data_IF_537738075545
#
_entry.id   IF_537738075545
#
_cell.length_a   1.000
_cell.length_b   1.000
_cell.length_c   1.000
_cell.angle_alpha   90.00
_cell.angle_beta   90.00
_cell.angle_gamma   90.00
#
_symmetry.space_group_name_H-M   'P 1'
#
loop_
_entity.id
_entity.type
_entity.pdbx_description
1 polymer ?
#
# COMPACT_ATOMS: atom_id res chain seq x y z
N UNK A 1 40.77 -33.56 -23.29
CA UNK A 1 41.04 -33.87 -21.73
C UNK A 1 41.67 -31.87 -21.66
N UNK A 2 40.56 -31.29 -21.16
CA UNK A 2 40.70 -30.13 -20.49
C UNK A 2 39.96 -30.47 -19.30
N UNK A 3 40.65 -30.00 -17.75
CA UNK A 3 40.32 -30.84 -16.61
C UNK A 3 39.21 -29.40 -16.57
N UNK A 4 38.28 -29.66 -16.12
CA UNK A 4 37.24 -29.14 -15.62
C UNK A 4 38.17 -28.42 -13.99
N UNK A 5 38.46 -27.32 -13.99
CA UNK A 5 38.41 -26.61 -12.78
C UNK A 5 37.15 -26.91 -11.96
N UNK A 6 37.27 -27.30 -10.73
CA UNK A 6 35.97 -26.70 -10.11
C UNK A 6 36.18 -25.46 -9.69
N UNK A 7 35.43 -24.83 -10.25
CA UNK A 7 35.35 -23.37 -9.89
C UNK A 7 34.48 -23.30 -8.68
N UNK A 8 34.74 -22.99 -7.27
CA UNK A 8 33.91 -22.98 -6.20
C UNK A 8 33.27 -21.74 -6.46
N UNK A 9 31.54 -21.96 -6.47
CA UNK A 9 30.53 -21.14 -6.61
C UNK A 9 30.94 -20.40 -4.95
N UNK A 10 30.61 -18.98 -5.52
CA UNK A 10 30.86 -18.18 -4.42
C UNK A 10 29.81 -18.16 -3.14
N UNK A 11 29.94 -18.43 -1.73
CA UNK A 11 29.03 -18.21 -0.50
C UNK A 11 28.34 -16.76 -0.71
N UNK A 12 27.06 -17.14 -0.37
CA UNK A 12 26.26 -15.66 -0.33
C UNK A 12 25.64 -16.07 0.94
N UNK A 13 25.92 -14.99 1.81
CA UNK A 13 25.20 -14.33 3.32
C UNK A 13 24.52 -13.12 3.47
N UNK A 14 23.26 -13.12 3.94
CA UNK A 14 22.35 -12.23 3.83
C UNK A 14 22.02 -11.93 5.06
N UNK A 15 22.31 -10.78 6.28
CA UNK A 15 22.47 -10.47 7.21
C UNK A 15 21.78 -9.13 7.48
N UNK A 16 21.85 -8.69 8.70
CA UNK A 16 21.36 -7.42 8.88
C UNK A 16 22.34 -6.28 8.83
N UNK A 17 23.62 -6.92 8.56
CA UNK A 17 24.73 -5.55 8.02
C UNK A 17 24.90 -5.60 6.75
N UNK A 18 24.11 -6.58 6.25
CA UNK A 18 24.09 -6.59 4.36
C UNK A 18 24.47 -7.73 3.92
N UNK A 19 24.61 -7.58 2.62
CA UNK A 19 25.39 -9.06 1.66
C UNK A 19 26.47 -9.18 1.37
N UNK A 20 27.06 -10.36 1.77
CA UNK A 20 28.34 -10.86 2.31
C UNK A 20 28.74 -11.91 1.40
N UNK A 21 29.45 -12.00 0.33
CA UNK A 21 30.00 -12.88 -0.80
C UNK A 21 31.45 -13.16 -0.60
N UNK A 22 31.42 -14.62 -0.08
CA UNK A 22 32.79 -15.71 0.64
C UNK A 22 33.46 -14.36 1.65
N UNK A 23 32.72 -13.92 2.47
CA UNK A 23 32.40 -13.35 3.69
C UNK A 23 33.06 -11.98 3.50
N UNK A 24 33.40 -11.41 2.55
CA UNK A 24 33.17 -9.76 2.17
C UNK A 24 32.10 -9.42 1.88
N UNK A 25 31.73 -8.25 2.52
CA UNK A 25 30.82 -7.22 2.39
C UNK A 25 30.56 -6.55 1.03
N UNK A 26 29.35 -6.91 0.13
CA UNK A 26 29.20 -6.22 -0.91
C UNK A 26 28.02 -5.33 -1.00
N UNK A 27 28.16 -4.60 -1.82
CA UNK A 27 27.41 -3.64 -2.03
C UNK A 27 26.30 -4.10 -2.98
N UNK A 28 25.10 -4.91 -2.30
CA UNK A 28 24.10 -5.31 -3.49
C UNK A 28 23.17 -4.49 -4.01
N UNK A 29 23.29 -3.28 -3.64
CA UNK A 29 22.67 -2.41 -4.84
C UNK A 29 22.86 -1.59 -5.74
N UNK A 30 24.43 -2.18 -5.80
CA UNK A 30 25.20 -1.52 -6.75
C UNK A 30 26.13 -2.42 -7.78
N UNK A 31 24.98 -2.64 -9.51
CA UNK A 31 25.07 -3.69 -10.64
C UNK A 31 26.59 -3.99 -10.19
N UNK A 32 27.67 -2.24 -10.40
CA UNK A 32 28.92 -2.87 -10.38
C UNK A 32 29.68 -3.45 -9.39
N UNK A 33 28.83 -3.24 -8.16
CA UNK A 33 29.96 -4.04 -7.11
C UNK A 33 29.61 -5.47 -7.05
N UNK A 34 28.33 -6.27 -7.42
CA UNK A 34 27.85 -7.67 -7.97
C UNK A 34 28.73 -7.91 -9.32
N UNK A 35 28.66 -7.22 -9.98
CA UNK A 35 29.52 -7.60 -11.42
C UNK A 35 30.69 -7.62 -11.36
N UNK A 36 31.52 -7.09 -10.37
CA UNK A 36 33.15 -7.52 -9.75
C UNK A 36 33.08 -8.63 -8.98
N UNK A 37 32.33 -8.99 -8.92
CA UNK A 37 32.02 -10.21 -7.38
C UNK A 37 31.43 -11.70 -8.93
N UNK A 38 30.36 -11.34 -9.18
CA UNK A 38 29.84 -12.54 -10.17
C UNK A 38 30.04 -12.34 -11.44
N UNK A 39 31.15 -11.47 -11.68
CA UNK A 39 31.94 -11.52 -13.44
C UNK A 39 31.05 -11.02 -14.14
N UNK A 40 30.93 -11.19 -15.59
CA UNK A 40 30.31 -10.85 -16.88
C UNK A 40 28.80 -10.96 -16.79
N UNK A 41 28.10 -9.96 -16.19
CA UNK A 41 26.27 -10.48 -16.74
C UNK A 41 25.93 -10.43 -18.34
N UNK A 42 24.64 -10.25 -18.57
CA UNK A 42 23.99 -10.11 -19.69
C UNK A 42 22.52 -9.31 -18.86
N UNK A 43 22.47 -8.09 -19.66
CA UNK A 43 21.86 -7.38 -19.65
C UNK A 43 20.28 -7.02 -20.50
N UNK A 44 18.90 -6.82 -20.10
CA UNK A 44 18.12 -7.69 -21.30
C UNK A 44 17.31 -5.91 -21.40
N UNK A 45 16.40 -6.43 -22.05
CA UNK A 45 15.82 -4.90 -21.88
C UNK A 45 14.72 -4.72 -21.08
N UNK A 46 13.89 -3.16 -21.33
CA UNK A 46 12.72 -3.48 -19.99
C UNK A 46 11.93 -4.49 -20.03
N UNK A 47 11.33 -5.25 -19.12
CA UNK A 47 10.16 -5.61 -18.73
C UNK A 47 8.91 -5.04 -17.90
N UNK A 48 8.55 -4.07 -19.00
CA UNK A 48 7.67 -2.65 -18.32
C UNK A 48 8.70 -1.91 -18.14
N UNK A 49 8.58 -1.51 -16.66
CA UNK A 49 9.58 -0.44 -16.03
C UNK A 49 10.59 -1.43 -15.35
N UNK A 50 11.10 -2.42 -15.40
CA UNK A 50 12.20 -3.36 -14.75
C UNK A 50 13.50 -3.59 -16.11
N UNK A 51 14.55 -3.64 -15.98
CA UNK A 51 15.62 -4.15 -15.91
C UNK A 51 16.26 -5.05 -15.65
N UNK A 52 16.44 -6.34 -16.28
CA UNK A 52 17.12 -7.11 -15.31
C UNK A 52 19.03 -7.13 -15.75
N UNK A 53 19.69 -7.69 -15.04
CA UNK A 53 20.95 -7.95 -15.49
C UNK A 53 21.05 -9.29 -14.46
N UNK A 54 21.64 -10.37 -15.36
CA UNK A 54 21.58 -12.05 -15.36
C UNK A 54 23.15 -12.15 -15.26
N UNK A 55 23.65 -12.95 -13.97
CA UNK A 55 24.65 -13.51 -13.97
C UNK A 55 24.45 -15.17 -14.58
N UNK A 56 24.16 -16.01 -15.64
CA UNK A 56 23.98 -17.23 -16.10
C UNK A 56 24.53 -18.30 -15.46
N UNK A 57 26.07 -17.67 -14.82
CA UNK A 57 27.50 -19.05 -14.28
C UNK A 57 26.97 -19.23 -12.95
N UNK A 58 26.28 -18.73 -12.29
CA UNK A 58 26.47 -18.13 -11.15
C UNK A 58 24.69 -18.14 -10.45
N UNK A 59 24.04 -18.15 -11.78
CA UNK A 59 22.54 -18.73 -10.93
C UNK A 59 21.75 -17.32 -10.38
N UNK A 60 21.95 -16.25 -10.55
CA UNK A 60 21.93 -14.71 -9.96
C UNK A 60 21.38 -14.22 -10.95
N UNK A 61 19.90 -13.01 -10.48
CA UNK A 61 19.68 -12.16 -11.20
C UNK A 61 19.47 -10.75 -10.15
N UNK A 62 19.67 -9.23 -11.02
CA UNK A 62 18.40 -8.62 -10.34
C UNK A 62 18.14 -7.93 -11.21
N UNK A 63 17.10 -6.48 -10.52
CA UNK A 63 16.28 -5.79 -11.20
C UNK A 63 16.26 -4.38 -10.79
N UNK A 64 16.28 -3.34 -12.14
CA UNK A 64 16.86 -2.15 -11.83
C UNK A 64 16.08 -1.66 -12.58
N UNK A 65 15.98 -0.41 -12.20
CA UNK A 65 15.64 1.00 -13.20
C UNK A 65 16.04 1.29 -13.75
N UNK A 66 17.13 1.92 -13.84
CA UNK A 66 18.35 2.68 -14.45
C UNK A 66 19.48 1.82 -14.81
N UNK A 67 19.74 0.51 -14.75
CA UNK A 67 21.11 -0.18 -15.07
C UNK A 67 21.78 -0.22 -14.02
N UNK A 68 22.18 0.79 -13.00
CA UNK A 68 22.65 0.78 -12.08
C UNK A 68 22.69 0.19 -10.27
N UNK A 69 21.22 0.67 -9.87
CA UNK A 69 20.87 0.48 -8.61
C UNK A 69 20.47 -0.93 -8.77
N UNK A 70 20.75 -2.07 -8.10
CA UNK A 70 19.85 -3.02 -7.83
C UNK A 70 19.03 -2.68 -7.21
N UNK A 71 17.41 -2.84 -6.91
CA UNK A 71 16.38 -3.12 -5.84
C UNK A 71 15.99 -4.52 -5.88
N UNK A 72 16.69 -5.65 -5.86
CA UNK A 72 16.14 -6.88 -5.32
C UNK A 72 17.52 -8.12 -5.91
N UNK A 73 17.81 -8.64 -5.27
CA UNK A 73 18.98 -10.26 -6.07
C UNK A 73 17.97 -11.43 -5.37
N UNK A 74 17.93 -11.64 -6.90
CA UNK A 74 17.02 -13.44 -6.90
C UNK A 74 18.21 -14.07 -7.56
N UNK A 75 18.39 -15.28 -6.36
CA UNK A 75 19.27 -16.21 -7.03
C UNK A 75 18.30 -17.58 -6.96
N UNK A 76 18.74 -18.10 -8.10
CA UNK A 76 17.82 -19.65 -8.58
C UNK A 76 18.74 -20.68 -7.53
N UNK A 77 18.22 -21.26 -7.12
CA UNK A 77 18.78 -22.41 -5.98
C UNK A 77 17.95 -24.12 -6.79
N UNK A 78 16.95 -24.43 -6.98
CA UNK A 78 16.70 -24.71 -7.69
C UNK A 78 15.85 -25.33 -9.01
N UNK A 79 15.98 -26.20 -9.71
CA UNK A 79 14.57 -26.68 -11.08
C UNK A 79 13.74 -26.59 -10.54
N UNK A 80 12.51 -26.53 -11.20
CA UNK A 80 11.03 -26.81 -10.95
C UNK A 80 10.51 -27.38 -11.95
N UNK A 81 10.35 -28.44 -12.68
CA UNK A 81 9.85 -29.11 -14.02
C UNK A 81 8.08 -28.40 -14.27
N UNK A 82 8.04 -28.48 -12.91
CA UNK A 82 6.23 -28.01 -13.11
C UNK A 82 5.86 -26.73 -12.87
N UNK A 83 6.90 -26.10 -12.56
CA UNK A 83 7.06 -24.11 -13.02
C UNK A 83 7.52 -24.46 -14.53
N UNK A 84 8.68 -24.70 -14.75
CA UNK A 84 9.48 -24.27 -15.57
C UNK A 84 8.20 -24.91 -17.31
N UNK A 85 7.35 -26.27 -16.98
CA UNK A 85 6.56 -26.19 -17.68
C UNK A 85 5.39 -25.59 -18.28
N UNK A 86 5.00 -24.77 -17.58
CA UNK A 86 3.87 -23.53 -17.39
C UNK A 86 4.90 -22.05 -18.28
N UNK A 87 5.88 -21.95 -18.07
CA UNK A 87 6.54 -20.99 -18.57
C UNK A 87 7.05 -20.59 -20.21
N UNK A 88 6.54 -19.64 -20.72
CA UNK A 88 7.09 -18.95 -21.89
C UNK A 88 8.24 -18.81 -22.06
N UNK A 89 9.11 -18.85 -23.74
CA UNK A 89 9.85 -18.23 -23.88
C UNK A 89 10.42 -17.00 -23.37
N UNK A 90 9.29 -15.76 -23.38
CA UNK A 90 9.81 -14.37 -23.12
C UNK A 90 9.79 -14.65 -21.58
N UNK A 91 9.66 -15.64 -20.71
CA UNK A 91 9.79 -15.51 -19.18
C UNK A 91 10.81 -15.94 -18.96
N UNK A 92 11.37 -16.91 -19.85
CA UNK A 92 13.14 -17.66 -19.70
C UNK A 92 13.80 -16.72 -20.02
N UNK A 93 13.83 -15.98 -21.09
CA UNK A 93 15.05 -14.94 -21.37
C UNK A 93 15.16 -13.83 -19.58
N UNK A 94 14.47 -14.11 -18.74
CA UNK A 94 14.89 -13.44 -17.75
C UNK A 94 15.52 -14.07 -16.47
N UNK A 95 15.23 -15.69 -16.78
CA UNK A 95 16.07 -15.97 -15.57
C UNK A 95 17.69 -16.51 -16.27
N UNK A 96 18.63 -16.71 -14.63
CA UNK A 96 19.70 -17.53 -15.46
C UNK A 96 19.46 -18.89 -16.03
N UNK A 97 20.42 -19.21 -17.39
CA UNK A 97 20.53 -20.98 -17.42
C UNK A 97 21.08 -21.50 -16.34
N UNK A 98 21.53 -21.37 -15.16
CA UNK A 98 21.66 -21.96 -14.13
C UNK A 98 21.32 -21.95 -12.86
N UNK A 99 21.71 -23.27 -11.89
CA UNK A 99 21.04 -23.06 -11.01
C UNK A 99 22.57 -22.92 -9.60
N UNK A 100 22.15 -21.91 -8.74
CA UNK A 100 23.33 -21.59 -7.79
C UNK A 100 23.57 -22.74 -7.14
N UNK A 101 24.77 -23.19 -7.13
CA UNK A 101 25.57 -24.44 -6.26
C UNK A 101 25.95 -23.93 -4.92
N UNK A 102 26.23 -22.59 -4.78
CA UNK A 102 26.79 -22.30 -3.74
C UNK A 102 26.09 -22.06 -2.32
N UNK A 103 26.77 -21.86 -1.31
CA UNK A 103 26.26 -21.93 0.39
C UNK A 103 25.47 -20.44 0.10
N UNK A 104 23.75 -20.53 0.34
CA UNK A 104 23.69 -19.37 0.69
C UNK A 104 22.98 -19.23 1.91
N UNK A 105 22.70 -18.38 2.43
CA UNK A 105 22.82 -18.13 4.03
C UNK A 105 21.61 -16.72 4.48
N UNK A 106 21.12 -17.16 5.40
CA UNK A 106 20.67 -16.04 6.16
C UNK A 106 20.73 -16.06 7.63
N UNK A 107 21.64 -14.52 8.11
CA UNK A 107 22.20 -15.08 9.27
C UNK A 107 23.10 -15.53 9.49
N UNK A 108 23.95 -16.69 8.82
CA UNK A 108 24.35 -17.73 8.63
C UNK A 108 23.04 -19.27 8.76
N UNK A 109 22.00 -19.01 8.61
CA UNK A 109 21.28 -20.10 8.34
C UNK A 109 21.22 -20.04 7.12
N UNK A 110 20.82 -22.06 6.69
CA UNK A 110 19.96 -22.75 5.78
C UNK A 110 18.14 -21.62 5.73
N UNK A 111 18.50 -21.00 4.48
CA UNK A 111 17.38 -20.62 4.01
C UNK A 111 15.83 -20.79 5.04
N UNK A 112 15.36 -22.20 4.76
CA UNK A 112 14.04 -22.58 5.76
C UNK A 112 14.71 -22.56 6.99
N UNK A 113 15.70 -22.70 7.45
CA UNK A 113 15.81 -22.44 8.93
C UNK A 113 15.52 -21.28 9.81
N UNK A 114 15.98 -20.20 8.81
CA UNK A 114 16.08 -18.69 8.86
C UNK A 114 14.75 -18.17 8.95
N UNK A 115 13.55 -19.02 8.14
CA UNK A 115 12.05 -18.61 8.17
C UNK A 115 11.52 -18.94 9.30
N UNK A 116 10.87 -17.82 9.53
CA UNK A 116 10.40 -17.76 11.33
C UNK A 116 8.98 -18.86 11.21
N UNK A 117 9.06 -20.19 11.92
CA UNK A 117 8.06 -20.40 12.48
C UNK A 117 6.32 -20.22 11.63
N UNK A 118 6.04 -19.09 12.27
CA UNK A 118 5.16 -18.37 11.91
C UNK A 118 4.98 -18.25 11.16
N UNK A 119 5.69 -18.40 9.67
CA UNK A 119 5.45 -18.02 8.33
C UNK A 119 5.75 -19.49 7.70
N UNK A 120 6.52 -20.54 8.25
CA UNK A 120 6.52 -21.97 7.65
C UNK A 120 5.24 -22.42 7.77
N UNK A 121 4.41 -22.38 9.16
CA UNK A 121 2.83 -22.72 9.36
C UNK A 121 1.88 -21.59 8.13
N UNK A 122 2.26 -21.31 7.61
CA UNK A 122 1.50 -20.37 6.30
C UNK A 122 1.84 -20.51 4.96
N UNK A 123 2.95 -21.50 4.62
CA UNK A 123 3.67 -22.10 3.66
C UNK A 123 2.54 -22.19 2.61
N UNK A 124 2.64 -21.50 1.44
CA UNK A 124 1.63 -22.03 -0.02
C UNK A 124 2.59 -22.05 -1.34
N UNK A 125 2.50 -20.63 -1.58
CA UNK A 125 3.73 -20.53 -2.92
C UNK A 125 4.93 -19.98 -2.93
N UNK A 126 5.03 -18.88 -1.29
CA UNK A 126 6.16 -18.68 -1.45
C UNK A 126 6.19 -18.31 0.55
N UNK A 127 7.33 -18.22 1.08
CA UNK A 127 7.48 -17.67 2.51
C UNK A 127 8.08 -16.08 2.21
N UNK A 128 7.08 -14.91 3.49
CA UNK A 128 8.05 -14.16 2.99
C UNK A 128 8.01 -13.25 4.77
N UNK A 129 9.22 -13.13 4.83
CA UNK A 129 9.37 -12.59 6.16
C UNK A 129 10.82 -11.57 6.36
N UNK A 130 11.61 -10.53 7.32
CA UNK A 130 12.29 -10.04 7.16
C UNK A 130 13.25 -10.01 7.86
N UNK A 131 14.49 -9.75 8.38
CA UNK A 131 16.10 -9.54 8.63
C UNK A 131 16.41 -8.05 8.76
N UNK A 132 16.43 -7.87 9.71
CA UNK A 132 16.70 -6.05 9.36
C UNK A 132 16.37 -5.37 8.25
N UNK A 133 16.93 -4.88 8.15
CA UNK A 133 16.07 -3.86 6.25
C UNK A 133 15.64 -4.46 5.43
N UNK A 134 16.26 -6.22 5.20
CA UNK A 134 16.32 -7.04 4.59
C UNK A 134 14.61 -7.85 4.21
N UNK A 135 14.22 -7.75 3.61
CA UNK A 135 13.06 -8.43 2.82
C UNK A 135 13.22 -9.75 2.21
N UNK A 136 12.69 -11.16 2.91
CA UNK A 136 13.23 -12.01 2.28
C UNK A 136 11.78 -12.44 1.50
N UNK A 137 11.76 -13.02 -0.02
CA UNK A 137 10.47 -13.89 -0.21
C UNK A 137 11.35 -15.10 -0.97
N UNK A 138 11.14 -16.17 -0.60
CA UNK A 138 11.46 -17.95 -0.73
C UNK A 138 10.36 -18.89 -1.79
N UNK A 139 10.55 -18.67 -3.09
CA UNK A 139 9.57 -19.16 -3.68
C UNK A 139 9.83 -20.75 -3.67
N UNK A 140 8.41 -21.12 -3.28
CA UNK A 140 8.65 -22.78 -2.97
C UNK A 140 8.25 -23.79 -4.04
N UNK A 141 9.42 -24.66 -3.55
CA UNK A 141 9.30 -25.78 -4.89
C UNK A 141 7.81 -26.47 -5.37
N UNK A 142 7.38 -26.06 -6.54
CA UNK A 142 6.03 -26.75 -6.81
C UNK A 142 5.98 -28.57 -7.15
N UNK A 143 7.14 -28.50 -7.76
CA UNK A 143 7.65 -30.39 -7.70
C UNK A 143 7.66 -31.45 -6.33
N UNK A 144 8.25 -30.86 -5.93
CA UNK A 144 8.52 -31.19 -4.22
C UNK A 144 7.46 -30.92 -3.42
N UNK A 145 7.09 -30.00 -3.26
CA UNK A 145 5.80 -29.45 -2.71
C UNK A 145 3.93 -29.70 -3.45
N UNK A 146 4.38 -30.54 -4.19
CA UNK A 146 2.93 -31.05 -4.94
C UNK A 146 1.59 -31.14 -3.85
N UNK A 147 1.86 -32.29 -2.98
CA UNK A 147 0.78 -32.32 -2.03
C UNK A 147 0.34 -30.94 -1.11
N UNK A 148 1.33 -29.95 -0.83
CA UNK A 148 1.25 -28.57 -0.25
C UNK A 148 0.23 -27.29 -1.14
N UNK A 149 0.51 -27.75 -2.33
CA UNK A 149 -0.05 -26.96 -3.49
C UNK A 149 -1.36 -27.25 -4.49
N UNK A 150 -1.49 -28.59 -3.81
CA UNK A 150 -2.80 -29.12 -4.14
C UNK A 150 -3.99 -29.02 -3.36
N UNK A 151 -3.73 -28.50 -1.74
CA UNK A 151 -4.41 -28.02 -0.60
C UNK A 151 -5.35 -27.12 -1.24
N UNK A 152 -6.68 -27.10 -0.98
CA UNK A 152 -7.83 -26.17 -0.66
C UNK A 152 -7.35 -25.44 -0.03
N UNK A 153 -7.77 -23.94 0.22
CA UNK A 153 -7.33 -22.94 0.99
C UNK A 153 -7.83 -23.55 2.31
N UNK A 154 -9.11 -23.49 2.57
CA UNK A 154 -10.06 -23.87 4.02
C UNK A 154 -9.03 -25.13 4.82
N UNK A 155 -8.55 -25.78 4.10
CA UNK A 155 -7.60 -27.13 4.57
C UNK A 155 -6.28 -26.57 5.02
N UNK A 156 -5.48 -25.96 4.10
CA UNK A 156 -4.53 -25.23 4.49
C UNK A 156 -4.50 -24.26 5.67
N UNK A 157 -5.94 -23.47 5.57
CA UNK A 157 -5.75 -22.36 7.06
C UNK A 157 -6.31 -23.19 8.33
N UNK A 158 -7.17 -24.18 8.21
CA UNK A 158 -7.17 -25.74 9.46
C UNK A 158 -5.81 -25.84 9.92
N UNK A 159 -4.90 -26.30 8.81
CA UNK A 159 -3.52 -26.60 9.25
C UNK A 159 -2.61 -25.98 9.77
N UNK A 160 -3.19 -24.29 9.60
CA UNK A 160 -1.99 -23.17 9.95
C UNK A 160 -1.65 -23.25 11.37
N UNK A 161 -2.48 -24.06 11.93
CA UNK A 161 -3.12 -24.14 13.45
C UNK A 161 -2.05 -25.06 13.73
N UNK A 162 -1.24 -25.64 13.27
CA UNK A 162 0.15 -26.87 13.49
C UNK A 162 0.82 -26.94 12.86
N UNK A 163 1.85 -27.75 13.47
CA UNK A 163 3.02 -27.42 12.47
C UNK A 163 2.89 -28.44 11.15
N UNK A 164 2.41 -29.29 10.81
CA UNK A 164 2.27 -29.87 9.29
C UNK A 164 2.79 -29.30 8.06
N UNK A 165 2.43 -27.79 7.88
CA UNK A 165 2.66 -27.25 6.98
C UNK A 165 4.04 -26.92 6.90
N UNK A 166 4.60 -26.63 8.14
CA UNK A 166 6.14 -26.25 8.52
C UNK A 166 7.06 -27.73 8.01
N UNK A 167 6.68 -28.52 8.58
CA UNK A 167 6.90 -29.79 8.62
C UNK A 167 7.35 -30.70 7.21
N UNK A 168 6.47 -30.18 6.71
CA UNK A 168 6.41 -30.24 4.69
C UNK A 168 7.36 -29.91 4.03
N UNK A 169 7.33 -28.58 4.32
CA UNK A 169 8.49 -27.68 4.10
C UNK A 169 9.90 -28.21 4.24
N UNK A 170 10.27 -28.25 5.60
CA UNK A 170 11.31 -28.90 6.13
C UNK A 170 11.99 -30.25 5.90
N UNK A 171 11.11 -31.10 5.47
CA UNK A 171 11.46 -32.25 5.15
C UNK A 171 11.32 -32.40 3.30
N UNK A 172 11.38 -31.47 2.32
CA UNK A 172 11.62 -31.33 1.15
C UNK A 172 12.77 -31.19 0.99
N UNK A 173 13.75 -31.77 -0.19
CA UNK A 173 15.06 -31.87 0.07
C UNK A 173 15.31 -30.55 -0.65
N UNK A 174 15.03 -30.10 -2.04
CA UNK A 174 14.87 -28.50 -2.55
C UNK A 174 13.14 -28.18 -2.23
N UNK A 175 13.06 -27.26 -1.24
CA UNK A 175 12.25 -26.46 -0.83
C UNK A 175 11.86 -25.08 -1.76
N UNK A 176 12.76 -24.91 -1.91
CA UNK A 176 13.04 -22.85 -2.42
C UNK A 176 13.76 -23.64 -4.07
N UNK A 177 12.81 -22.60 -4.72
CA UNK A 177 13.13 -22.78 -5.87
C UNK A 177 14.35 -21.44 -6.55
N UNK A 178 13.96 -20.11 -5.78
CA UNK A 178 14.32 -18.85 -5.83
C UNK A 178 14.08 -18.55 -4.83
N UNK A 179 15.32 -17.63 -4.32
CA UNK A 179 15.27 -16.49 -2.95
C UNK A 179 15.12 -15.29 -3.64
N UNK A 180 14.84 -14.52 -3.18
CA UNK A 180 14.76 -13.06 -3.29
C UNK A 180 15.10 -11.69 -1.95
N UNK A 181 16.46 -11.80 -2.18
CA UNK A 181 16.46 -10.78 -1.33
C UNK A 181 16.42 -9.35 -1.01
N UNK A 182 15.77 -8.26 -0.98
CA UNK A 182 15.13 -6.86 -1.39
C UNK A 182 15.46 -5.89 -0.43
N UNK A 183 16.79 -5.48 -0.34
CA UNK A 183 17.19 -4.33 0.74
C UNK A 183 15.65 -3.11 1.10
N UNK A 184 14.51 -3.16 1.95
CA UNK A 184 13.43 -2.79 1.98
C UNK A 184 13.70 -1.59 3.34
N UNK A 185 14.44 -0.94 3.97
CA UNK A 185 14.64 -0.33 5.14
C UNK A 185 13.28 0.14 5.59
N UNK A 186 13.46 -0.28 6.74
CA UNK A 186 11.90 0.27 7.47
C UNK A 186 12.42 1.90 8.22
N UNK A 187 11.39 2.38 6.67
CA UNK A 187 11.74 3.98 7.48
C UNK A 187 10.99 4.56 8.55
N UNK A 188 11.96 5.32 9.54
CA UNK A 188 11.47 6.05 10.56
C UNK A 188 10.20 6.44 10.85
N UNK A 189 9.35 6.22 11.17
CA UNK A 189 7.76 6.66 11.68
C UNK A 189 7.64 8.10 11.49
N UNK A 190 7.53 8.92 10.66
CA UNK A 190 7.65 10.28 10.82
C UNK A 190 6.76 10.71 12.05
N UNK A 191 7.00 11.68 12.63
CA UNK A 191 6.28 12.20 13.59
C UNK A 191 5.44 12.96 12.87
N UNK A 192 3.89 13.23 13.48
CA UNK A 192 2.76 14.07 12.80
C UNK A 192 3.76 15.15 13.09
N UNK A 193 3.93 16.33 11.87
CA UNK A 193 4.26 17.57 11.60
C UNK A 193 3.00 18.24 12.54
N UNK A 194 2.27 18.11 12.53
CA UNK A 194 1.12 18.81 13.38
C UNK A 194 0.17 19.87 12.87
N UNK A 195 0.83 19.74 10.95
CA UNK A 195 -0.46 20.66 10.03
C UNK A 195 -1.92 20.49 10.04
N UNK A 196 -2.16 19.08 10.56
CA UNK A 196 -3.52 18.69 10.73
C UNK A 196 -4.31 18.71 12.02
N UNK A 197 -3.29 19.84 12.66
CA UNK A 197 -3.81 19.86 14.33
C UNK A 197 -5.54 20.85 14.14
N UNK A 198 -6.80 20.35 14.32
CA UNK A 198 -7.44 21.32 14.24
C UNK A 198 -7.07 23.19 15.41
N UNK A 199 -7.55 23.71 14.45
CA UNK A 199 -7.53 25.61 15.02
C UNK A 199 -7.79 24.89 16.37
N UNK A 200 -7.21 26.04 17.38
CA UNK A 200 -8.09 26.50 18.13
C UNK A 200 -8.70 27.84 18.60
N UNK A 201 -10.27 27.66 18.83
CA UNK A 201 -11.08 28.82 18.78
C UNK A 201 -10.88 30.10 19.23
N UNK A 202 -10.80 31.03 19.00
CA UNK A 202 -10.91 32.40 19.21
C UNK A 202 -11.98 33.08 19.40
N UNK A 203 -12.95 32.57 19.29
CA UNK A 203 -13.70 33.34 19.07
C UNK A 203 -15.23 32.27 18.93
N UNK A 204 -16.79 32.79 19.14
CA UNK A 204 -17.88 31.73 18.91
C UNK A 204 -17.91 30.95 17.43
N UNK A 205 -17.86 29.81 17.81
CA UNK A 205 -18.34 28.26 16.33
C UNK A 205 -19.53 28.31 16.20
N UNK A 206 -19.65 27.90 14.99
CA UNK A 206 -21.38 27.49 14.60
C UNK A 206 -21.53 25.79 14.98
N UNK A 207 -22.24 25.69 15.32
CA UNK A 207 -23.19 24.21 16.12
C UNK A 207 -23.71 23.84 15.54
N UNK A 208 -23.81 22.75 14.64
CA UNK A 208 -24.84 22.41 13.23
C UNK A 208 -24.96 20.64 13.30
N UNK A 209 -25.98 20.72 13.79
CA UNK A 209 -26.62 19.20 14.41
C UNK A 209 -26.29 17.97 13.10
N UNK A 210 -26.84 18.79 11.92
CA UNK A 210 -26.36 17.31 11.01
C UNK A 210 -25.16 17.63 10.38
N UNK A 211 -24.54 16.43 10.26
CA UNK A 211 -23.01 16.15 9.72
C UNK A 211 -23.63 16.35 7.90
N UNK A 212 -24.05 16.21 7.49
CA UNK A 212 -24.17 16.30 6.03
C UNK A 212 -24.45 17.77 5.62
N UNK A 213 -25.47 18.12 6.29
CA UNK A 213 -25.26 19.81 6.08
C UNK A 213 -23.85 20.63 6.36
N UNK A 214 -23.36 20.58 7.53
CA UNK A 214 -21.92 20.81 7.61
C UNK A 214 -21.18 20.45 6.81
N UNK A 215 -21.29 19.44 6.11
CA UNK A 215 -19.82 19.08 5.08
C UNK A 215 -20.41 20.06 3.75
N UNK A 216 -21.52 20.45 3.63
CA UNK A 216 -21.93 21.71 2.63
C UNK A 216 -21.26 22.35 3.34
N UNK A 217 -21.58 23.24 4.42
CA UNK A 217 -21.15 24.35 4.80
C UNK A 217 -19.71 24.31 4.48
N UNK A 218 -18.64 23.10 4.75
CA UNK A 218 -17.34 23.04 5.07
C UNK A 218 -17.44 23.43 3.71
N UNK A 219 -17.84 22.55 2.68
CA UNK A 219 -17.15 22.37 1.23
C UNK A 219 -17.27 24.03 0.57
N UNK A 220 -18.33 24.88 0.93
CA UNK A 220 -18.57 26.24 0.46
C UNK A 220 -17.61 27.10 1.25
N UNK A 221 -17.12 27.11 2.36
CA UNK A 221 -16.29 27.85 2.95
C UNK A 221 -14.66 27.47 2.72
N UNK A 222 -14.42 25.99 2.84
CA UNK A 222 -13.05 25.64 2.90
C UNK A 222 -12.76 25.34 1.22
N UNK A 223 -13.74 24.78 0.50
CA UNK A 223 -12.85 24.47 -0.91
C UNK A 223 -13.77 25.48 -2.25
N UNK A 224 -14.39 26.35 -1.76
CA UNK A 224 -15.24 26.99 -2.99
C UNK A 224 -14.64 28.55 -2.64
N UNK A 225 -15.15 29.41 -1.45
CA UNK A 225 -14.74 30.84 -1.11
C UNK A 225 -13.16 30.51 -0.43
N UNK A 226 -12.27 29.66 -0.02
CA UNK A 226 -11.23 29.33 0.71
C UNK A 226 -11.24 30.35 1.77
N UNK A 227 -11.75 30.58 2.35
CA UNK A 227 -12.35 31.71 3.49
C UNK A 227 -11.66 30.60 4.79
N UNK A 228 -11.49 29.35 4.85
CA UNK A 228 -11.11 28.42 5.92
C UNK A 228 -9.77 27.91 5.50
N UNK A 229 -9.24 27.47 6.59
CA UNK A 229 -8.05 26.84 6.39
C UNK A 229 -7.09 26.07 7.42
N UNK A 230 -6.47 24.88 7.21
CA UNK A 230 -6.01 24.73 5.71
C UNK A 230 -7.12 23.80 5.08
N UNK A 231 -6.69 24.33 3.56
CA UNK A 231 -7.93 23.12 2.86
C UNK A 231 -7.31 21.73 2.88
N UNK A 232 -8.49 20.88 3.53
CA UNK A 232 -8.43 19.92 3.93
C UNK A 232 -7.91 18.95 2.55
N UNK A 233 -6.44 17.91 2.53
CA UNK A 233 -6.21 16.96 1.52
C UNK A 233 -5.92 15.86 2.20
N UNK A 234 -7.32 14.88 1.74
CA UNK A 234 -6.81 13.14 2.41
C UNK A 234 -5.68 12.62 2.63
N UNK A 235 -5.08 12.53 1.27
CA UNK A 235 -3.68 12.16 1.21
C UNK A 235 -2.69 12.49 1.54
N UNK A 236 -2.66 13.90 2.05
CA UNK A 236 -1.59 14.36 2.62
C UNK A 236 -2.18 13.91 4.62
N UNK A 237 -3.46 14.12 4.65
CA UNK A 237 -3.99 13.75 6.02
C UNK A 237 -3.25 12.63 6.52
N UNK A 238 -3.84 11.77 5.30
CA UNK A 238 -3.17 10.24 5.68
C UNK A 238 -1.57 10.22 5.77
N UNK A 239 -1.25 10.44 5.10
CA UNK A 239 0.90 10.41 5.43
C UNK A 239 1.20 11.39 6.78
N UNK A 240 0.40 12.34 7.24
CA UNK A 240 0.87 13.17 8.18
C UNK A 240 0.80 12.86 9.66
N UNK A 241 0.38 11.16 9.99
CA UNK A 241 -0.76 10.41 10.98
C UNK A 241 0.75 9.72 11.92
N UNK A 242 2.34 9.70 11.61
CA UNK A 242 2.97 8.97 12.05
C UNK A 242 2.48 7.54 11.90
N UNK A 243 2.81 6.54 12.95
CA UNK A 243 2.52 5.42 13.32
C UNK A 243 0.88 5.11 12.83
N UNK A 244 -0.19 5.99 12.37
CA UNK A 244 -1.46 6.22 12.23
C UNK A 244 -1.47 6.36 11.01
N UNK A 245 -0.56 6.27 10.01
CA UNK A 245 -0.71 6.51 8.55
C UNK A 245 -1.51 5.50 7.98
N UNK A 246 -2.13 5.66 6.73
CA UNK A 246 -2.79 4.95 6.00
C UNK A 246 -2.98 5.02 4.21
N UNK A 247 -3.47 4.35 3.71
CA UNK A 247 -3.66 4.91 2.30
C UNK A 247 -5.22 5.04 2.16
N UNK A 248 -5.42 6.53 1.82
CA UNK A 248 -7.03 6.22 1.50
C UNK A 248 -7.72 5.54 0.59
N UNK A 249 -6.98 5.48 -0.03
CA UNK A 249 -7.53 4.37 -1.15
C UNK A 249 -7.77 2.86 -1.09
N UNK A 250 -7.36 2.27 -0.03
CA UNK A 250 -7.51 1.01 0.79
C UNK A 250 -9.17 1.13 0.89
N UNK A 251 -9.85 2.08 1.48
CA UNK A 251 -10.95 2.47 1.89
C UNK A 251 -11.81 1.71 0.89
N UNK A 252 -11.84 2.20 -0.17
CA UNK A 252 -12.17 1.91 -1.75
C UNK A 252 -14.02 3.29 -1.59
N UNK A 253 -15.13 2.68 -1.02
CA UNK A 253 -16.01 3.24 -1.32
C UNK A 253 -16.97 3.21 -0.09
N UNK A 254 -15.88 3.06 1.07
CA UNK A 254 -16.14 3.52 2.75
C UNK A 254 -16.01 4.30 3.75
N UNK A 255 -16.35 5.32 4.09
CA UNK A 255 -16.09 6.57 4.70
C UNK A 255 -15.03 6.26 6.08
N UNK A 256 -13.97 7.26 5.18
CA UNK A 256 -12.77 6.95 6.37
C UNK A 256 -13.34 8.05 7.60
N UNK A 257 -12.95 7.15 8.65
CA UNK A 257 -12.98 7.45 10.06
C UNK A 257 -12.61 8.77 10.88
N UNK A 258 -11.13 8.90 10.74
CA UNK A 258 -10.38 9.96 10.89
C UNK A 258 -10.51 10.99 10.65
N UNK A 259 -10.57 11.12 9.07
CA UNK A 259 -11.35 12.33 8.16
C UNK A 259 -12.69 12.75 8.69
N UNK A 260 -13.62 11.76 9.17
CA UNK A 260 -15.02 12.10 9.21
C UNK A 260 -14.68 12.89 10.62
N UNK A 261 -14.12 12.49 11.85
CA UNK A 261 -13.71 13.03 13.29
C UNK A 261 -13.13 14.14 12.83
N UNK A 262 -12.53 14.28 11.91
CA UNK A 262 -11.47 15.76 11.99
C UNK A 262 -12.79 16.67 11.14
N UNK A 263 -13.67 16.64 10.41
CA UNK A 263 -14.12 17.59 9.46
C UNK A 263 -15.48 17.77 10.71
N UNK A 264 -15.97 16.91 11.30
CA UNK A 264 -16.90 16.86 12.31
C UNK A 264 -16.12 17.71 13.70
N UNK A 265 -14.94 18.03 13.64
CA UNK A 265 -14.33 18.47 14.94
C UNK A 265 -14.23 20.26 14.37
N UNK A 266 -14.01 20.72 12.94
CA UNK A 266 -13.26 21.52 12.47
C UNK A 266 -14.08 21.95 13.00
N UNK A 267 -13.32 23.52 13.78
CA UNK A 267 -14.33 24.46 14.11
C UNK A 267 -14.59 25.79 13.38
N UNK A 268 -15.98 25.98 13.04
CA UNK A 268 -16.36 26.90 11.70
C UNK A 268 -16.70 28.17 12.51
N UNK A 269 -16.10 29.21 12.71
CA UNK A 269 -16.15 30.35 12.93
C UNK A 269 -17.27 31.22 12.71
N UNK A 270 -18.38 31.80 13.30
CA UNK A 270 -19.38 32.62 13.39
C UNK A 270 -19.30 33.64 12.70
N UNK A 271 -18.42 34.55 12.55
CA UNK A 271 -18.06 35.65 11.65
C UNK A 271 -17.91 34.82 10.11
N UNK A 272 -18.02 33.84 9.66
CA UNK A 272 -17.57 33.29 8.16
C UNK A 272 -18.96 33.07 7.81
N UNK A 273 -20.29 32.79 8.75
CA UNK A 273 -21.83 32.34 8.36
C UNK A 273 -22.61 33.49 7.34
N UNK A 274 -22.28 34.87 7.29
CA UNK A 274 -22.75 35.43 6.59
C UNK A 274 -22.10 35.82 5.00
N UNK A 275 -21.08 34.96 5.13
CA UNK A 275 -20.14 35.02 3.75
C UNK A 275 -21.68 33.80 2.61
N UNK A 276 -21.68 32.72 3.15
CA UNK A 276 -22.46 32.15 2.75
C UNK A 276 -24.04 32.26 2.35
N UNK A 277 -23.89 32.57 1.06
CA UNK A 277 -25.53 32.92 -0.07
C UNK A 277 -25.80 32.09 -0.76
N UNK A 278 -24.95 31.11 -1.17
CA UNK A 278 -25.78 29.84 -2.38
C UNK A 278 -24.70 29.03 -1.16
N UNK A 279 -25.62 27.44 -1.69
CA UNK A 279 -24.99 25.78 -1.59
C UNK A 279 -25.50 25.57 -2.99
N UNK A 280 -24.47 24.83 -3.43
CA UNK A 280 -24.62 23.93 -4.27
C UNK A 280 -24.38 22.77 -4.15
N UNK A 281 -25.25 21.65 -4.01
CA UNK A 281 -25.38 20.37 -3.14
C UNK A 281 -25.08 19.38 -4.65
N UNK A 282 -23.70 19.10 -5.05
CA UNK A 282 -23.19 18.20 -6.11
C UNK A 282 -22.80 16.91 -5.73
N UNK A 283 -22.96 15.88 -6.54
CA UNK A 283 -22.03 14.51 -5.95
C UNK A 283 -20.45 14.54 -5.99
N UNK A 284 -20.30 16.02 -7.20
CA UNK A 284 -18.65 15.89 -7.06
C UNK A 284 -18.26 17.22 -6.61
N UNK A 285 -18.52 17.30 -5.56
CA UNK A 285 -17.99 18.23 -4.10
C UNK A 285 -17.23 17.59 -3.99
N UNK A 286 -15.84 18.49 -3.68
CA UNK A 286 -14.71 18.01 -3.50
C UNK A 286 -14.81 17.48 -1.81
N UNK A 287 -15.43 17.82 -1.09
CA UNK A 287 -15.26 17.55 0.06
C UNK A 287 -15.97 15.25 0.47
N UNK A 288 -16.28 15.41 -0.37
CA UNK A 288 -17.02 14.30 -0.56
C UNK A 288 -16.26 12.78 -1.15
N UNK A 289 -15.28 13.39 -2.11
CA UNK A 289 -13.65 12.52 -2.30
C UNK A 289 -13.02 12.85 -1.11
N UNK A 290 -12.88 13.44 -0.03
CA UNK A 290 -11.99 13.62 1.12
C UNK A 290 -12.64 12.73 1.41
N UNK A 291 -13.87 12.35 2.39
CA UNK A 291 -14.61 11.50 3.17
C UNK A 291 -14.52 9.77 2.37
N UNK A 292 -14.42 9.60 0.97
CA UNK A 292 -15.27 7.86 0.60
C UNK A 292 -14.20 8.81 -0.74
N UNK A 293 -13.10 8.21 -0.93
CA UNK A 293 -12.23 8.51 -1.70
C UNK A 293 -12.88 7.92 -3.52
N UNK A 294 -13.54 7.14 -3.76
CA UNK A 294 -14.14 6.35 -4.26
C UNK A 294 -15.70 6.54 -4.55
N UNK A 295 -16.40 7.03 -4.17
CA UNK A 295 -17.39 7.63 -3.87
C UNK A 295 -18.02 7.82 -5.51
N UNK A 296 -19.32 6.78 -5.79
CA UNK A 296 -19.06 6.73 -7.11
C UNK A 296 -21.19 7.87 -7.13
N UNK A 297 -21.17 8.06 -5.96
CA UNK A 297 -22.41 9.31 -6.05
C UNK A 297 -24.10 8.34 -5.55
N UNK A 298 -24.18 7.00 -5.44
CA UNK A 298 -25.10 6.46 -5.60
C UNK A 298 -26.03 5.36 -4.31
N UNK A 299 -25.10 6.15 -3.03
CA UNK A 299 -25.86 5.92 -1.90
C UNK A 299 -26.35 7.11 -1.45
N UNK A 300 -27.09 6.74 -0.29
CA UNK A 300 -27.53 8.25 0.89
C UNK A 300 -26.41 8.35 1.84
N UNK A 301 -24.95 8.55 1.67
CA UNK A 301 -24.00 8.33 2.85
C UNK A 301 -23.97 10.27 3.16
N UNK A 302 -24.54 11.11 2.63
CA UNK A 302 -24.35 12.49 2.57
C UNK A 302 -25.62 13.31 1.79
N UNK A 303 -27.15 12.37 2.43
CA UNK A 303 -28.17 13.06 2.53
C UNK A 303 -28.37 14.09 3.86
N UNK A 304 -28.85 14.83 3.22
CA UNK A 304 -29.31 15.42 4.25
C UNK A 304 -30.39 15.76 4.52
N UNK A 305 -31.61 14.72 5.47
CA UNK A 305 -32.47 14.48 5.76
C UNK A 305 -33.32 15.14 6.62
N UNK A 306 -32.33 15.91 7.34
CA UNK A 306 -33.10 17.42 8.52
C UNK A 306 -32.12 18.38 8.55
N UNK A 307 -32.90 19.54 8.51
CA UNK A 307 -31.97 21.02 9.40
C UNK A 307 -32.89 21.43 9.76
N UNK A 308 -32.03 21.94 11.28
CA UNK A 308 -33.04 22.70 12.66
C UNK A 308 -33.14 24.05 12.22
N UNK A 309 -34.24 24.60 12.97
CA UNK A 309 -33.81 26.02 12.66
C UNK A 309 -32.96 27.18 13.36
N UNK A 310 -32.28 26.17 14.32
CA UNK A 310 -31.11 26.50 14.79
C UNK A 310 -29.85 26.09 14.26
N UNK A 311 -29.71 25.68 13.21
CA UNK A 311 -29.02 25.43 12.20
C UNK A 311 -28.60 26.69 11.10
N UNK A 312 -30.30 26.96 10.89
CA UNK A 312 -30.16 27.78 9.74
C UNK A 312 -29.90 29.49 10.28
N UNK A 313 -30.01 29.78 11.51
CA UNK A 313 -30.28 30.98 12.27
C UNK A 313 -28.73 31.65 11.99
N UNK A 314 -27.55 31.46 11.99
CA UNK A 314 -26.32 31.91 11.47
C UNK A 314 -26.17 31.99 10.33
N UNK A 315 -27.05 31.65 9.19
CA UNK A 315 -27.00 32.07 7.56
C UNK A 315 -28.01 33.07 6.88
N UNK A 316 -27.44 34.31 7.80
CA UNK A 316 -28.46 34.94 7.41
C UNK A 316 -28.50 35.89 5.72
N UNK A 317 -27.53 35.14 5.07
CA UNK A 317 -27.49 35.77 3.74
C UNK A 317 -27.99 34.27 2.85
N UNK A 318 -27.73 33.39 3.47
CA UNK A 318 -28.39 32.25 2.18
C UNK A 318 -29.27 32.30 1.40
N UNK A 319 -29.76 32.62 0.44
CA UNK A 319 -30.65 32.99 -0.71
C UNK A 319 -31.26 31.54 -1.32
N UNK A 320 -29.80 30.57 -1.85
CA UNK A 320 -29.93 29.66 -2.93
C UNK A 320 -29.60 28.71 -2.43
N UNK A 321 -30.31 27.37 -2.63
CA UNK A 321 -29.45 26.16 -2.56
C UNK A 321 -29.91 25.10 -4.25
N UNK A 322 -28.88 24.92 -4.65
CA UNK A 322 -29.20 24.25 -6.25
C UNK A 322 -28.81 22.41 -5.36
N UNK A 323 -29.61 22.05 -5.41
CA UNK A 323 -30.23 20.41 -5.19
C UNK A 323 -29.72 19.70 -6.61
N UNK A 324 -28.70 19.79 -6.95
CA UNK A 324 -28.10 18.66 -8.14
C UNK A 324 -27.91 17.19 -7.93
N UNK A 325 -27.87 16.77 -6.76
CA UNK A 325 -26.85 15.35 -6.29
C UNK A 325 -28.35 14.89 -5.87
N UNK A 326 -29.69 16.03 -5.52
CA UNK A 326 -30.75 15.59 -4.70
C UNK A 326 -30.47 14.46 -3.57
N UNK A 327 -29.84 15.35 -2.43
CA UNK A 327 -29.63 14.88 -1.48
C UNK A 327 -30.17 15.82 -0.58
N UNK A 328 -31.22 16.67 -0.69
CA UNK A 328 -32.34 16.97 0.66
C UNK A 328 -33.48 16.26 0.62
N UNK A 329 -33.28 16.30 1.64
CA UNK A 329 -34.76 14.96 2.04
C UNK A 329 -35.93 16.38 2.31
N UNK A 330 -37.19 15.76 1.82
CA UNK A 330 -38.33 16.90 2.41
C UNK A 330 -38.75 17.88 3.03
N UNK A 331 -37.65 16.73 4.73
CA UNK A 331 -38.12 17.75 5.89
C UNK A 331 -36.60 18.92 5.71
N UNK A 332 -35.79 18.80 5.21
CA UNK A 332 -34.73 19.99 4.99
C UNK A 332 -35.01 21.24 4.09
N UNK A 333 -35.53 20.34 2.88
CA UNK A 333 -36.42 21.14 1.68
C UNK A 333 -37.19 22.43 2.50
N UNK A 334 -38.19 21.59 2.95
CA UNK A 334 -39.10 22.62 4.00
C UNK A 334 -38.58 23.49 5.07
N UNK A 335 -37.38 23.15 5.61
CA UNK A 335 -37.14 23.93 6.51
C UNK A 335 -36.33 25.43 5.96
N UNK A 336 -35.43 24.90 4.67
CA UNK A 336 -34.88 26.24 4.07
C UNK A 336 -35.87 27.14 3.75
N UNK A 337 -37.14 26.63 3.03
CA UNK A 337 -38.19 27.56 2.05
C UNK A 337 -38.73 28.26 3.14
N UNK A 338 -39.16 27.77 4.54
CA UNK A 338 -39.61 28.54 5.60
C UNK A 338 -38.59 29.64 5.75
N UNK A 339 -37.31 29.19 6.04
CA UNK A 339 -36.53 30.93 5.46
C UNK A 339 -36.34 31.62 4.17
N UNK A 340 -37.57 31.22 3.54
CA UNK A 340 -36.95 31.70 2.39
C UNK A 340 -35.86 31.91 1.45
N UNK A 341 -35.17 30.89 1.32
CA UNK A 341 -34.36 30.17 0.49
C UNK A 341 -34.99 29.33 -0.29
N UNK A 342 -34.58 29.94 -1.75
CA UNK A 342 -35.42 29.70 -2.77
C UNK A 342 -34.19 27.61 -3.13
N UNK A 343 -34.65 26.89 -3.37
CA UNK A 343 -34.30 25.56 -3.82
C UNK A 343 -34.80 25.28 -5.20
N UNK A 344 -33.78 25.12 -5.73
CA UNK A 344 -33.46 24.45 -7.12
C UNK A 344 -32.91 23.00 -7.13
N UNK A 345 -33.77 22.00 -8.07
CA UNK A 345 -33.12 20.92 -8.21
C UNK A 345 -34.24 19.69 -7.77
N UNK A 346 -34.37 18.40 -7.80
CA UNK A 346 -35.14 17.52 -8.12
C UNK A 346 -36.09 17.32 -6.53
N UNK A 347 -37.11 17.25 -6.61
CA UNK A 347 -38.48 17.28 -5.57
C UNK A 347 -38.56 15.36 -4.87
#
# INVERSE_FOLDING_TARGET
MIMGGDVNMPSIDVSRDGVRVDGVLVDAQSVRALTEVFGSPRTLSPNGSTTWVVWDDVGVRVSTKDGEVATGVYVTVATDARSESKRDEAARLYRPSGVYTGAFTIEGQPPIAAAPDAELRKAYLMLRFRVGDWEFVLLLNTTELQELHAMEARERFARAQTDELADMVRSAQAPVTEIIASHKPVLPVKKPSGKWKLPVPDEQTLSLKSFPFRLAILNELMFVQRVLGPRFNVYDFAQDRGAKNFDPDEYYDTMIPSVRAWLRGYPIPARVAGKVEQLVLDGGNEIYAQLIPRWDGEDNSFDITTITDHDLEPFTNLRRVEDIGGFLGVRARRALERRGVHVDGAD
#
